data_IF_871536081340
#
_entry.id   IF_871536081340
#
_cell.length_a   1.000
_cell.length_b   1.000
_cell.length_c   1.000
_cell.angle_alpha   90.00
_cell.angle_beta   90.00
_cell.angle_gamma   90.00
#
_symmetry.space_group_name_H-M   'P 1'
#
loop_
_entity.id
_entity.type
_entity.pdbx_description
1 polymer ?
#
# COMPACT_ATOMS: atom_id res chain seq x y z
N UNK A 1 4.93 28.00 7.32
CA UNK A 1 4.40 26.99 8.11
C UNK A 1 4.02 27.03 9.35
N UNK A 2 3.71 27.80 10.66
CA UNK A 2 3.45 27.84 11.87
C UNK A 2 3.98 26.18 11.97
N UNK A 3 5.20 26.28 13.35
CA UNK A 3 5.56 24.90 13.55
C UNK A 3 4.66 24.13 14.10
N UNK A 4 3.14 24.39 13.80
CA UNK A 4 2.36 23.65 15.38
C UNK A 4 2.09 21.99 14.46
N UNK A 5 1.55 21.21 15.17
CA UNK A 5 1.31 19.90 15.44
C UNK A 5 0.11 19.41 14.98
N UNK A 6 -0.18 19.01 13.89
CA UNK A 6 -1.86 18.47 13.58
C UNK A 6 -2.52 16.99 13.54
N UNK A 7 -3.53 16.76 13.96
CA UNK A 7 -3.60 15.39 14.49
C UNK A 7 -5.05 15.06 13.60
N UNK A 8 -5.78 13.78 13.87
CA UNK A 8 -7.11 13.02 13.12
C UNK A 8 -6.53 11.68 13.63
N UNK A 9 -7.96 11.07 13.83
CA UNK A 9 -8.47 9.61 14.30
C UNK A 9 -9.49 9.04 13.61
N UNK A 10 -8.88 7.60 13.67
CA UNK A 10 -9.74 7.01 12.65
C UNK A 10 -10.04 6.06 13.88
N UNK A 11 -11.38 5.62 14.21
CA UNK A 11 -12.37 5.13 15.15
C UNK A 11 -12.50 3.64 14.44
N UNK A 12 -12.22 2.67 14.84
CA UNK A 12 -12.35 1.34 14.69
C UNK A 12 -13.43 1.18 15.86
N UNK A 13 -14.81 0.75 14.87
CA UNK A 13 -15.30 -0.28 15.95
C UNK A 13 -16.15 -1.16 15.77
N UNK A 14 -15.46 -2.79 16.59
CA UNK A 14 -15.45 -3.94 16.62
C UNK A 14 -16.74 -4.58 17.42
N UNK A 15 -17.60 -4.12 17.61
CA UNK A 15 -18.58 -4.10 18.35
C UNK A 15 -18.09 -4.59 19.89
N UNK A 16 -18.95 -6.30 20.24
CA UNK A 16 -18.58 -6.45 20.72
C UNK A 16 -16.24 -6.99 21.51
N UNK A 17 -16.11 -6.81 20.53
CA UNK A 17 -14.84 -6.82 20.50
C UNK A 17 -13.87 -5.54 21.19
N UNK A 18 -14.76 -4.49 21.24
CA UNK A 18 -14.56 -3.12 21.62
C UNK A 18 -14.44 -2.39 20.37
N UNK A 19 -13.71 -1.27 20.59
CA UNK A 19 -13.29 0.11 19.78
C UNK A 19 -12.07 -0.35 20.07
N UNK A 20 -11.22 0.54 18.51
CA UNK A 20 -9.62 0.67 18.33
C UNK A 20 -9.49 2.52 18.23
N UNK A 21 -8.62 2.70 17.96
CA UNK A 21 -8.17 3.84 16.94
C UNK A 21 -7.23 4.10 16.50
N UNK A 22 -7.27 4.58 14.94
CA UNK A 22 -5.85 4.32 14.42
C UNK A 22 -5.29 6.32 14.90
N UNK A 23 -4.66 6.80 15.49
CA UNK A 23 -4.42 8.43 15.25
C UNK A 23 -3.43 8.61 14.66
N UNK A 24 -3.49 9.83 13.59
CA UNK A 24 -2.26 10.51 12.81
C UNK A 24 -1.78 11.45 13.38
N UNK A 25 -0.74 11.84 12.84
CA UNK A 25 -0.03 13.03 13.73
C UNK A 25 1.17 13.47 12.85
N UNK A 26 1.16 15.10 12.23
CA UNK A 26 1.87 15.48 11.72
C UNK A 26 2.56 16.91 12.48
N UNK A 27 4.00 17.25 11.89
CA UNK A 27 4.50 18.83 11.78
C UNK A 27 5.41 18.68 13.01
N UNK A 28 5.47 17.83 14.09
CA UNK A 28 6.58 17.49 14.84
C UNK A 28 8.11 17.07 14.77
N UNK A 29 7.79 15.45 14.21
CA UNK A 29 8.97 14.73 13.72
C UNK A 29 8.96 14.86 12.09
N UNK A 30 10.84 14.71 11.98
CA UNK A 30 10.96 14.45 10.43
C UNK A 30 10.84 15.52 9.55
N UNK A 31 11.15 17.26 9.96
CA UNK A 31 10.01 17.96 9.36
C UNK A 31 11.09 18.33 7.93
N UNK A 32 12.52 17.48 7.50
CA UNK A 32 12.71 17.88 6.71
C UNK A 32 12.84 17.00 5.38
N UNK A 33 11.77 16.06 5.54
CA UNK A 33 11.22 15.32 4.70
C UNK A 33 10.22 16.05 3.57
N UNK A 34 9.89 15.46 2.79
CA UNK A 34 9.20 15.99 1.64
C UNK A 34 7.61 15.86 2.12
N UNK A 35 6.95 14.98 3.12
CA UNK A 35 6.05 14.78 3.76
C UNK A 35 6.39 13.52 4.96
N UNK A 36 5.94 13.67 6.48
CA UNK A 36 6.16 12.85 7.75
C UNK A 36 4.67 12.89 8.31
N UNK A 37 4.27 11.57 8.81
CA UNK A 37 3.43 11.57 9.50
C UNK A 37 3.63 10.35 10.38
N UNK A 38 3.13 10.25 11.72
CA UNK A 38 2.88 9.35 12.15
C UNK A 38 1.57 8.62 12.53
N UNK A 39 1.20 7.20 12.05
CA UNK A 39 0.41 6.88 12.84
C UNK A 39 0.82 5.53 14.39
N UNK A 40 -0.56 5.65 15.62
CA UNK A 40 -0.13 5.43 16.66
C UNK A 40 -1.72 4.34 16.73
N UNK A 41 -1.65 3.15 16.96
CA UNK A 41 -2.82 2.23 17.18
C UNK A 41 -3.18 2.13 18.67
N UNK A 42 -4.01 2.44 19.33
CA UNK A 42 -4.76 2.51 20.23
C UNK A 42 -3.22 3.92 21.42
N UNK A 43 -2.76 4.57 20.85
CA UNK A 43 -1.90 5.23 21.47
C UNK A 43 -0.36 4.52 22.03
N UNK A 44 -0.34 3.81 21.56
CA UNK A 44 0.49 2.29 22.33
C UNK A 44 1.39 2.18 21.30
N UNK A 45 1.27 1.45 20.02
CA UNK A 45 1.98 1.32 18.47
C UNK A 45 2.03 2.39 18.25
N UNK A 46 3.25 2.83 17.81
CA UNK A 46 3.84 3.61 16.82
C UNK A 46 4.80 3.60 15.73
N UNK A 47 4.08 3.97 14.75
CA UNK A 47 5.06 4.23 13.19
C UNK A 47 5.09 5.37 12.60
N UNK A 48 6.56 5.80 12.48
CA UNK A 48 6.70 7.19 12.10
C UNK A 48 7.44 6.74 10.73
N UNK A 49 6.29 7.58 9.43
CA UNK A 49 6.91 7.43 7.98
C UNK A 49 7.47 8.85 7.76
N UNK A 50 8.46 8.54 7.29
CA UNK A 50 9.12 10.18 6.28
C UNK A 50 9.09 9.60 4.96
N UNK A 51 8.26 10.34 3.85
CA UNK A 51 8.44 10.49 2.25
C UNK A 51 9.17 11.27 1.59
N UNK A 52 9.87 11.37 0.88
CA UNK A 52 11.11 11.80 0.33
C UNK A 52 11.03 11.44 -1.49
N UNK A 53 11.24 12.64 -1.86
CA UNK A 53 11.44 13.09 -3.25
C UNK A 53 12.76 12.93 -3.82
N UNK A 54 13.35 12.40 -4.99
CA UNK A 54 14.63 13.56 -5.31
C UNK A 54 14.33 14.84 -6.22
N UNK A 55 15.36 15.68 -6.56
CA UNK A 55 15.04 16.97 -7.23
C UNK A 55 15.04 16.60 -8.56
N UNK A 56 15.71 16.04 -8.53
CA UNK A 56 15.91 15.64 -10.35
C UNK A 56 15.15 14.43 -10.28
N UNK A 57 14.44 13.88 -12.03
CA UNK A 57 13.84 12.83 -11.92
C UNK A 57 15.14 12.37 -12.72
N UNK A 58 14.50 10.80 -12.55
CA UNK A 58 15.20 9.29 -13.49
C UNK A 58 15.04 9.12 -14.64
N UNK A 59 15.13 10.23 -15.60
CA UNK A 59 14.62 9.77 -17.01
C UNK A 59 15.06 8.71 -17.56
N UNK A 60 16.59 8.52 -17.14
CA UNK A 60 16.81 7.32 -17.93
C UNK A 60 16.09 5.83 -17.61
N UNK A 61 15.11 6.16 -16.88
CA UNK A 61 14.52 4.43 -16.64
C UNK A 61 13.18 4.48 -16.99
N UNK A 62 12.65 3.31 -17.41
CA UNK A 62 11.46 3.28 -18.06
C UNK A 62 10.06 2.59 -17.03
N UNK A 63 10.91 2.46 -15.94
CA UNK A 63 9.22 2.38 -15.02
C UNK A 63 9.77 3.55 -13.75
N UNK A 64 8.78 3.91 -12.92
CA UNK A 64 8.60 4.72 -11.74
C UNK A 64 9.64 3.77 -10.66
N UNK A 65 10.58 5.37 -10.36
CA UNK A 65 11.49 4.47 -9.29
C UNK A 65 10.76 4.59 -7.80
N UNK A 66 9.73 3.79 -7.41
CA UNK A 66 9.48 4.00 -5.83
C UNK A 66 10.48 2.66 -5.53
N UNK A 67 10.42 3.68 -4.02
CA UNK A 67 11.62 2.33 -2.95
C UNK A 67 10.67 2.49 -2.00
N UNK A 68 10.63 1.32 -0.83
CA UNK A 68 9.50 1.23 0.66
C UNK A 68 10.87 0.39 1.55
N UNK A 69 10.82 1.03 2.40
CA UNK A 69 11.76 0.47 3.81
C UNK A 69 11.15 0.43 4.27
N UNK A 70 10.85 -0.23 5.45
CA UNK A 70 10.62 -0.77 7.03
C UNK A 70 11.52 -1.29 7.50
N UNK A 71 11.36 -0.24 8.71
CA UNK A 71 12.89 -0.52 9.98
C UNK A 71 12.37 -0.77 11.19
N UNK A 72 12.33 -1.95 11.45
CA UNK A 72 12.53 -2.65 12.57
C UNK A 72 13.32 -1.93 14.04
N UNK A 73 12.82 -1.81 14.57
CA UNK A 73 13.66 -1.07 16.17
C UNK A 73 12.96 -1.75 17.34
N UNK A 74 14.02 -2.87 17.77
CA UNK A 74 14.46 -3.89 18.91
C UNK A 74 13.65 -2.99 20.07
N UNK A 75 13.94 -1.30 20.59
CA UNK A 75 13.55 -0.82 21.43
C UNK A 75 11.93 -0.69 21.11
N UNK A 76 11.34 -1.03 20.29
CA UNK A 76 9.68 -1.12 20.31
C UNK A 76 9.55 -1.71 21.27
N UNK A 77 10.20 -3.10 21.26
CA UNK A 77 9.86 -3.95 21.94
C UNK A 77 10.43 -4.30 23.34
N UNK A 78 10.85 -3.24 23.62
CA UNK A 78 12.04 -2.57 24.97
C UNK A 78 12.92 -3.89 24.93
N UNK A 79 13.52 -4.59 23.60
CA UNK A 79 15.05 -5.36 23.71
C UNK A 79 15.94 -4.83 23.20
N UNK A 80 17.39 -5.20 23.61
CA UNK A 80 18.81 -4.69 23.11
C UNK A 80 18.29 -6.14 21.72
N UNK A 81 19.17 -5.65 20.46
CA UNK A 81 19.44 -6.27 19.74
C UNK A 81 20.28 -7.86 19.85
N UNK A 82 19.83 -8.86 19.70
CA UNK A 82 20.38 -10.25 20.05
C UNK A 82 22.14 -10.49 19.16
N UNK A 83 21.57 -9.85 17.88
CA UNK A 83 22.82 -9.96 16.88
C UNK A 83 24.12 -9.92 17.47
N UNK A 84 25.36 -10.15 16.85
CA UNK A 84 26.70 -10.05 17.59
C UNK A 84 27.10 -8.71 17.81
N UNK A 85 26.67 -7.47 16.96
CA UNK A 85 27.27 -6.29 16.63
C UNK A 85 25.98 -5.57 17.86
N UNK A 86 24.99 -6.19 18.63
CA UNK A 86 24.06 -5.28 19.55
C UNK A 86 23.02 -4.59 18.76
N UNK A 87 23.12 -4.49 17.07
CA UNK A 87 22.38 -3.60 16.65
C UNK A 87 21.68 -4.31 15.82
N UNK A 88 20.40 -3.59 14.99
CA UNK A 88 19.88 -4.14 14.00
C UNK A 88 20.53 -4.51 12.48
N UNK A 89 20.35 -5.19 11.86
CA UNK A 89 21.08 -5.19 10.52
C UNK A 89 20.17 -5.44 9.53
N UNK A 90 19.93 -6.76 8.76
CA UNK A 90 19.11 -6.77 7.10
C UNK A 90 17.71 -7.18 7.70
N UNK A 91 16.88 -6.75 7.20
CA UNK A 91 15.36 -6.83 7.09
C UNK A 91 15.00 -8.33 7.63
N UNK A 92 13.68 -8.31 8.56
CA UNK A 92 13.18 -9.50 8.85
C UNK A 92 12.21 -10.14 7.56
N UNK A 93 11.85 -10.46 7.60
CA UNK A 93 10.64 -11.24 7.07
C UNK A 93 9.28 -10.48 6.75
N UNK A 94 8.76 -9.57 8.25
CA UNK A 94 7.78 -9.23 8.41
C UNK A 94 8.04 -8.06 7.68
N UNK A 95 9.44 -7.10 7.89
CA UNK A 95 9.76 -6.16 7.27
C UNK A 95 10.31 -5.73 5.81
N UNK A 96 10.17 -6.81 4.71
CA UNK A 96 10.17 -7.31 3.74
C UNK A 96 8.22 -7.37 3.36
N UNK A 97 7.76 -8.21 4.01
CA UNK A 97 6.60 -8.49 3.41
C UNK A 97 5.63 -7.40 3.92
N UNK A 98 5.79 -7.00 4.87
CA UNK A 98 5.35 -4.74 4.80
C UNK A 98 5.46 -3.93 3.77
N UNK A 99 6.98 -3.88 3.12
CA UNK A 99 7.34 -3.52 2.11
C UNK A 99 6.48 -3.54 1.18
N UNK A 100 6.46 -4.87 0.77
CA UNK A 100 5.28 -5.26 -0.20
C UNK A 100 3.63 -4.62 -0.45
N UNK A 101 3.20 -4.71 1.01
CA UNK A 101 2.07 -4.55 1.21
C UNK A 101 1.56 -3.14 1.17
N UNK A 102 2.81 -2.34 1.59
CA UNK A 102 2.93 -0.96 1.13
C UNK A 102 3.07 -0.57 -0.52
N UNK A 103 4.12 -1.16 -1.04
CA UNK A 103 4.40 -0.89 -2.32
C UNK A 103 3.20 -1.14 -3.23
N UNK A 104 2.60 -2.17 -3.13
CA UNK A 104 1.43 -2.89 -4.42
C UNK A 104 0.44 -1.55 -4.39
N UNK A 105 -0.44 -1.34 -3.30
CA UNK A 105 -1.24 0.04 -3.10
C UNK A 105 -0.54 1.39 -3.32
N UNK A 106 0.54 1.99 -3.58
CA UNK A 106 0.94 3.04 -3.10
C UNK A 106 1.64 3.33 -4.74
N UNK A 107 2.25 2.12 -4.90
CA UNK A 107 3.14 2.43 -6.93
C UNK A 107 2.36 2.57 -8.20
N UNK A 108 0.73 2.11 -8.10
CA UNK A 108 -0.40 2.45 -9.25
C UNK A 108 -0.69 3.88 -8.29
N UNK A 109 -0.36 4.48 -7.60
CA UNK A 109 -1.53 5.42 -7.59
C UNK A 109 -1.23 6.67 -7.22
N UNK A 110 0.26 6.38 -8.22
CA UNK A 110 1.18 7.79 -8.96
C UNK A 110 0.89 8.11 -9.89
N UNK A 111 0.94 9.30 -10.59
CA UNK A 111 1.02 9.90 -11.76
C UNK A 111 1.68 9.11 -13.00
N UNK A 112 1.16 8.03 -13.97
CA UNK A 112 1.90 7.61 -15.08
C UNK A 112 3.03 8.55 -15.38
N UNK A 113 3.81 8.29 -15.59
CA UNK A 113 5.36 8.91 -16.30
C UNK A 113 6.10 9.73 -15.66
N UNK A 114 5.43 9.85 -14.09
CA UNK A 114 6.42 10.41 -12.99
C UNK A 114 7.94 9.55 -13.04
N UNK A 115 8.83 10.41 -12.95
CA UNK A 115 10.38 9.84 -12.52
C UNK A 115 11.43 10.47 -11.35
N UNK A 116 10.37 11.01 -10.49
CA UNK A 116 11.62 11.63 -9.50
C UNK A 116 11.54 10.25 -8.87
N UNK A 117 12.80 9.96 -8.15
CA UNK A 117 13.02 9.02 -7.47
C UNK A 117 11.90 9.22 -6.00
N UNK A 118 11.25 8.14 -5.18
CA UNK A 118 10.21 8.88 -4.66
C UNK A 118 10.86 7.37 -3.36
N UNK A 119 11.35 8.02 -2.37
CA UNK A 119 11.39 6.79 -1.04
C UNK A 119 10.62 6.76 0.01
N UNK A 120 9.64 6.25 0.65
CA UNK A 120 9.08 5.79 1.48
C UNK A 120 9.79 4.86 2.97
N UNK A 121 10.05 5.81 4.18
CA UNK A 121 10.72 4.55 5.11
C UNK A 121 9.43 4.87 6.25
N UNK A 122 9.54 3.54 6.72
CA UNK A 122 8.60 3.29 7.58
C UNK A 122 9.50 2.98 8.82
N UNK A 123 9.35 3.45 10.53
CA UNK A 123 10.02 3.01 11.29
C UNK A 123 8.50 2.35 12.46
N UNK A 124 9.76 1.73 12.90
CA UNK A 124 8.67 0.87 14.27
C UNK A 124 9.24 1.38 15.33
N UNK A 125 8.46 2.58 16.29
CA UNK A 125 9.16 3.08 17.16
C UNK A 125 8.64 2.90 18.24
N UNK A 126 7.70 2.52 18.71
CA UNK A 126 7.13 1.68 20.13
C UNK A 126 5.88 0.14 19.25
N UNK A 127 5.81 -0.74 20.12
CA UNK A 127 5.20 -1.88 19.88
C UNK A 127 4.29 -2.59 20.78
N UNK A 128 3.04 -2.06 21.08
CA UNK A 128 2.62 -3.00 21.88
C UNK A 128 2.66 -4.59 21.36
N UNK A 129 3.31 -5.91 22.15
CA UNK A 129 3.39 -7.33 21.82
C UNK A 129 2.10 -7.84 21.61
N UNK A 130 1.18 -7.29 21.51
CA UNK A 130 -0.40 -8.23 21.21
C UNK A 130 -0.33 -7.14 19.38
N UNK A 131 -0.20 -6.58 19.30
CA UNK A 131 -0.58 -5.55 17.92
C UNK A 131 0.38 -6.51 16.78
N UNK A 132 -0.55 -6.01 15.56
CA UNK A 132 0.33 -6.21 14.84
C UNK A 132 0.59 -4.87 13.47
N UNK A 133 1.75 -4.70 13.53
CA UNK A 133 2.52 -3.42 13.10
C UNK A 133 2.34 -3.14 11.30
N UNK A 134 2.18 -4.02 11.18
CA UNK A 134 2.18 -3.89 9.48
C UNK A 134 1.38 -3.16 8.72
N UNK A 135 -0.19 -3.38 8.96
CA UNK A 135 -1.31 -2.58 8.84
C UNK A 135 -1.13 -1.44 9.30
N UNK A 136 -0.83 -0.44 10.63
CA UNK A 136 -0.47 0.69 11.23
C UNK A 136 0.26 1.32 10.26
N UNK A 137 1.63 0.71 9.40
CA UNK A 137 2.68 0.86 8.74
C UNK A 137 1.83 1.22 7.17
N UNK A 138 1.26 0.70 6.73
CA UNK A 138 0.09 1.34 5.50
C UNK A 138 -0.35 2.86 5.43
N UNK A 139 -1.12 2.24 6.66
CA UNK A 139 -1.62 3.90 6.94
C UNK A 139 -0.87 5.39 7.38
N UNK A 140 0.50 5.00 7.94
CA UNK A 140 1.68 6.07 8.06
C UNK A 140 2.51 5.93 6.63
N UNK A 141 2.73 5.32 5.81
CA UNK A 141 2.80 5.37 4.43
C UNK A 141 2.47 6.42 3.77
N UNK A 142 0.87 5.66 3.45
CA UNK A 142 0.23 7.15 2.92
C UNK A 142 -0.08 7.87 3.56
N UNK A 143 -0.37 8.44 4.72
CA UNK A 143 -0.96 9.91 5.24
C UNK A 143 0.76 10.29 4.94
N UNK A 144 2.29 10.34 5.48
CA UNK A 144 3.46 10.77 4.89
C UNK A 144 3.69 11.17 3.56
N UNK A 145 3.42 9.84 2.64
CA UNK A 145 3.01 10.11 0.88
C UNK A 145 2.47 11.30 0.47
N UNK A 146 1.04 11.64 1.18
CA UNK A 146 -0.15 12.11 0.82
C UNK A 146 0.33 13.84 1.48
N UNK A 147 0.90 13.57 2.49
CA UNK A 147 1.56 15.01 2.83
C UNK A 147 2.88 15.32 2.22
N UNK A 148 3.38 14.83 1.23
CA UNK A 148 4.28 15.10 0.69
C UNK A 148 4.00 16.10 -0.57
N UNK A 149 3.03 16.01 -1.26
CA UNK A 149 2.44 17.54 -2.26
C UNK A 149 3.29 16.64 -3.38
N UNK A 150 3.21 15.00 -3.58
CA UNK A 150 3.21 14.86 -4.58
C UNK A 150 2.21 14.21 -5.73
N UNK A 151 2.24 14.22 -7.22
CA UNK A 151 0.99 13.45 -7.94
C UNK A 151 0.71 12.48 -7.54
N UNK A 152 0.24 12.08 -6.63
CA UNK A 152 -0.19 10.64 -5.31
C UNK A 152 -2.06 10.86 -5.27
N UNK A 153 -2.39 9.53 -6.15
CA UNK A 153 -4.23 9.63 -5.80
C UNK A 153 -4.12 9.28 -4.42
N UNK A 154 -3.69 9.59 -3.32
CA UNK A 154 -4.29 8.96 -2.22
C UNK A 154 -5.86 9.94 -1.32
N UNK A 155 -5.94 9.51 -0.44
CA UNK A 155 -5.12 8.46 0.55
C UNK A 155 -5.47 7.31 0.46
N UNK A 156 -4.96 5.99 0.97
CA UNK A 156 -5.22 4.84 0.95
C UNK A 156 -5.12 4.35 2.76
N UNK A 157 -5.97 3.61 2.79
CA UNK A 157 -6.23 3.17 3.90
C UNK A 157 -5.93 1.58 3.70
N UNK A 158 -5.22 1.13 4.81
CA UNK A 158 -4.81 -0.36 5.14
C UNK A 158 -5.94 -0.45 6.22
N UNK A 159 -6.11 -2.03 6.07
CA UNK A 159 -6.64 -2.43 7.17
C UNK A 159 -6.57 -4.08 7.27
N UNK A 160 -6.37 -4.55 8.29
CA UNK A 160 -6.95 -6.03 8.58
C UNK A 160 -7.74 -6.29 9.19
N UNK A 161 -8.79 -7.68 8.33
CA UNK A 161 -9.96 -8.00 8.75
C UNK A 161 -9.93 -9.75 8.80
N UNK A 162 -10.06 -9.92 10.14
CA UNK A 162 -10.26 -11.24 10.59
C UNK A 162 -11.25 -11.90 10.84
N UNK A 163 -11.96 -13.29 10.17
CA UNK A 163 -13.10 -13.54 10.71
C UNK A 163 -13.24 -14.51 11.50
N UNK A 164 -13.54 -13.84 13.19
CA UNK A 164 -13.47 -14.27 14.45
C UNK A 164 -14.84 -14.59 15.11
N UNK A 165 -15.39 -15.76 15.73
CA UNK A 165 -16.22 -16.45 15.58
C UNK A 165 -17.81 -15.61 15.00
N UNK A 166 -17.14 -15.60 14.11
CA UNK A 166 -18.50 -15.07 13.06
C UNK A 166 -18.21 -13.65 12.23
N UNK A 167 -17.80 -12.92 12.77
CA UNK A 167 -17.58 -11.45 12.65
C UNK A 167 -16.24 -10.99 12.23
N UNK A 168 -15.76 -10.18 11.42
CA UNK A 168 -15.22 -9.51 10.94
C UNK A 168 -14.42 -8.13 11.31
N UNK A 169 -13.44 -8.77 12.57
CA UNK A 169 -12.53 -7.92 13.48
C UNK A 169 -11.77 -6.88 12.42
N UNK A 170 -11.83 -5.78 12.51
CA UNK A 170 -10.78 -4.91 12.00
C UNK A 170 -9.53 -4.29 13.30
N UNK A 171 -8.38 -4.11 12.83
CA UNK A 171 -7.12 -5.02 13.47
C UNK A 171 -7.05 -5.29 14.95
N UNK A 172 -7.15 -6.74 14.32
CA UNK A 172 -7.09 -7.53 15.79
C UNK A 172 -5.80 -7.77 16.30
N UNK A 173 -5.58 -7.98 17.42
CA UNK A 173 -4.74 -8.50 18.47
C UNK A 173 -4.30 -9.96 17.86
N UNK A 174 -3.28 -9.89 18.26
CA UNK A 174 -2.26 -11.51 18.38
C UNK A 174 -3.11 -12.34 18.92
N UNK A 175 -3.86 -11.93 20.48
CA UNK A 175 -4.26 -12.54 21.04
C UNK A 175 -6.17 -12.88 20.26
N UNK A 176 -6.59 -12.21 19.98
CA UNK A 176 -8.06 -12.41 18.81
C UNK A 176 -7.44 -13.83 17.84
N UNK A 177 -6.41 -13.24 17.11
CA UNK A 177 -6.06 -14.15 16.11
C UNK A 177 -6.22 -15.58 16.40
N UNK A 178 -6.23 -15.84 17.84
CA UNK A 178 -6.35 -17.72 17.95
C UNK A 178 -7.61 -17.97 17.90
N UNK A 179 -8.76 -17.11 17.45
CA UNK A 179 -9.56 -17.62 16.83
C UNK A 179 -10.57 -17.43 15.75
N UNK A 180 -9.50 -16.64 14.98
CA UNK A 180 -9.65 -16.60 13.43
C UNK A 180 -9.50 -17.51 12.50
N UNK A 181 -10.38 -17.39 11.44
CA UNK A 181 -10.93 -19.00 10.93
C UNK A 181 -10.15 -18.28 9.37
N UNK A 182 -9.85 -16.86 9.77
CA UNK A 182 -9.49 -16.36 8.12
C UNK A 182 -9.02 -14.76 8.53
N UNK A 183 -7.31 -14.76 8.03
CA UNK A 183 -6.69 -13.38 7.92
C UNK A 183 -6.66 -12.55 6.81
N UNK A 184 -6.85 -11.96 6.69
CA UNK A 184 -7.15 -10.45 5.57
C UNK A 184 -6.79 -9.61 5.87
N UNK A 185 -5.69 -8.90 4.72
CA UNK A 185 -4.69 -7.03 4.68
C UNK A 185 -5.81 -7.17 3.70
N UNK A 186 -6.56 -5.99 3.60
CA UNK A 186 -7.18 -5.23 2.21
C UNK A 186 -6.46 -3.56 2.35
N UNK A 187 -6.74 -3.08 1.03
CA UNK A 187 -6.13 -1.74 1.25
C UNK A 187 -6.56 -1.44 -0.21
N UNK A 188 -7.39 0.14 -0.17
CA UNK A 188 -8.02 1.07 -0.75
C UNK A 188 -8.16 2.23 -0.57
N UNK A 189 -8.86 3.37 -1.72
CA UNK A 189 -8.99 4.57 -1.55
C UNK A 189 -10.58 4.81 -1.67
N UNK A 190 -11.09 6.06 -1.22
CA UNK A 190 -12.56 6.13 -1.67
C UNK A 190 -12.23 7.24 -2.71
N UNK A 191 -13.45 6.83 -3.49
CA UNK A 191 -14.02 7.17 -4.63
C UNK A 191 -14.55 9.04 -5.00
N UNK A 192 -14.68 10.14 -5.88
CA UNK A 192 -15.69 10.39 -5.31
C UNK A 192 -17.23 10.46 -5.74
N UNK A 193 -17.77 9.55 -5.77
CA UNK A 193 -19.11 9.44 -5.17
C UNK A 193 -19.40 8.27 -3.47
N UNK A 194 -18.06 8.59 -2.80
CA UNK A 194 -18.21 7.97 -1.54
C UNK A 194 -17.72 6.34 -1.52
N UNK A 195 -17.86 5.84 -2.68
CA UNK A 195 -17.10 4.23 -2.71
C UNK A 195 -16.11 4.01 -2.47
N UNK A 196 -16.14 2.61 -1.91
CA UNK A 196 -14.46 1.95 -1.41
C UNK A 196 -14.17 1.46 -2.67
N UNK A 197 -13.17 1.80 -3.39
CA UNK A 197 -12.32 1.47 -3.89
C UNK A 197 -10.74 0.35 -3.66
N UNK A 198 -11.52 -0.70 -3.38
CA UNK A 198 -10.05 -2.15 -3.24
C UNK A 198 -8.99 -2.36 -4.09
N UNK A 199 -7.96 -2.22 -3.76
CA UNK A 199 -6.66 -2.05 -4.41
C UNK A 199 -5.74 -3.01 -4.41
N UNK A 200 -5.69 -3.64 -2.88
CA UNK A 200 -4.87 -5.10 -2.48
C UNK A 200 -5.30 -5.77 -1.94
N UNK A 201 -5.26 -6.86 -2.14
CA UNK A 201 -5.58 -7.97 -0.79
C UNK A 201 -4.49 -9.16 -1.06
N UNK A 202 -4.24 -9.50 0.76
CA UNK A 202 -3.21 -10.26 0.94
C UNK A 202 -3.77 -11.28 1.89
N UNK A 203 -4.38 -12.84 2.00
CA UNK A 203 -5.16 -13.05 2.69
C UNK A 203 -4.89 -14.69 3.07
N UNK A 204 -5.18 -15.22 4.15
CA UNK A 204 -4.69 -16.31 4.35
C UNK A 204 -5.80 -17.01 5.27
N UNK A 205 -6.27 -18.28 5.21
CA UNK A 205 -6.74 -19.60 5.83
C UNK A 205 -5.58 -19.13 7.21
N UNK A 206 -5.67 -19.43 8.60
CA UNK A 206 -5.06 -19.52 9.69
C UNK A 206 -4.75 -21.21 10.10
N UNK A 207 -3.53 -21.37 11.08
CA UNK A 207 -3.56 -22.82 11.60
C UNK A 207 -4.43 -23.45 11.95
N UNK A 208 -5.65 -22.29 12.90
CA UNK A 208 -6.34 -22.38 13.62
C UNK A 208 -7.72 -23.19 12.77
N UNK A 209 -8.16 -22.73 11.42
CA UNK A 209 -8.82 -22.65 10.68
C UNK A 209 -9.80 -24.35 10.63
N UNK A 210 -9.00 -25.47 10.33
CA UNK A 210 -9.46 -26.83 10.80
C UNK A 210 -9.80 -27.04 11.74
N UNK A 211 -9.46 -26.83 13.07
CA UNK A 211 -9.80 -26.99 14.09
C UNK A 211 -11.32 -26.63 14.60
N UNK A 212 -11.27 -24.99 14.40
CA UNK A 212 -12.47 -23.92 14.25
C UNK A 212 -13.41 -24.50 13.89
N UNK A 213 -13.04 -24.67 12.57
CA UNK A 213 -14.34 -25.17 11.66
C UNK A 213 -15.05 -26.48 11.83
N UNK A 214 -14.26 -27.63 12.26
CA UNK A 214 -14.68 -28.83 12.86
C UNK A 214 -15.42 -28.56 14.05
N UNK A 215 -15.05 -27.22 14.83
CA UNK A 215 -15.57 -27.04 16.52
C UNK A 215 -17.60 -26.39 15.73
N UNK A 216 -17.54 -25.61 14.70
CA UNK A 216 -19.15 -25.39 14.27
C UNK A 216 -18.84 -24.25 13.36
N UNK A 217 -17.34 -23.57 13.46
CA UNK A 217 -16.95 -21.98 12.86
C UNK A 217 -17.37 -22.68 11.34
N UNK A 218 -17.91 -21.03 10.27
CA UNK A 218 -17.70 -21.60 8.86
C UNK A 218 -16.72 -21.18 8.48
N UNK A 219 -16.42 -22.47 7.15
CA UNK A 219 -15.62 -22.30 6.25
C UNK A 219 -14.85 -21.26 5.64
N UNK A 220 -13.97 -20.71 5.12
CA UNK A 220 -13.60 -19.45 4.43
C UNK A 220 -13.37 -19.85 2.91
N UNK A 221 -14.96 -20.15 2.26
CA UNK A 221 -15.15 -20.44 0.80
C UNK A 221 -15.32 -18.96 0.48
N UNK A 222 -15.09 -18.96 -1.01
CA UNK A 222 -15.40 -17.48 -2.04
C UNK A 222 -16.40 -16.81 -1.52
N UNK A 223 -17.57 -16.95 -1.16
CA UNK A 223 -18.42 -16.14 -0.48
C UNK A 223 -18.08 -15.49 0.90
N UNK A 224 -17.47 -16.19 1.41
CA UNK A 224 -16.99 -15.39 2.86
C UNK A 224 -16.00 -14.83 2.75
N UNK A 225 -14.81 -14.93 1.83
CA UNK A 225 -13.66 -14.04 1.29
C UNK A 225 -14.50 -12.78 1.30
N UNK A 226 -15.48 -13.18 -0.22
CA UNK A 226 -16.14 -12.03 -0.76
C UNK A 226 -16.53 -10.98 0.85
N UNK A 227 -17.50 -11.69 1.30
CA UNK A 227 -18.00 -10.90 2.59
C UNK A 227 -17.01 -9.93 3.18
N UNK A 228 -15.81 -10.67 3.54
CA UNK A 228 -14.86 -9.99 4.23
C UNK A 228 -14.37 -8.69 3.81
N UNK A 229 -14.38 -8.70 2.05
CA UNK A 229 -13.96 -7.74 1.32
C UNK A 229 -15.17 -6.90 1.63
N UNK A 230 -16.05 -6.85 1.47
CA UNK A 230 -17.28 -6.12 2.08
C UNK A 230 -17.10 -5.43 3.07
N UNK A 231 -16.86 -5.88 4.48
CA UNK A 231 -16.71 -5.74 5.72
C UNK A 231 -15.44 -4.69 5.94
N UNK A 232 -14.66 -5.16 4.79
CA UNK A 232 -13.45 -4.17 4.99
C UNK A 232 -13.30 -2.79 4.41
N UNK A 233 -14.42 -2.32 3.78
CA UNK A 233 -14.62 -0.86 3.29
C UNK A 233 -15.25 0.17 4.05
N UNK A 234 -15.93 0.02 5.33
CA UNK A 234 -16.37 0.96 5.99
C UNK A 234 -14.85 1.48 6.52
N UNK A 235 -14.04 0.54 6.92
CA UNK A 235 -12.95 0.93 7.96
C UNK A 235 -11.65 1.52 6.93
N UNK A 236 -11.76 1.01 5.68
CA UNK A 236 -11.22 1.87 4.97
C UNK A 236 -11.20 3.02 4.84
N UNK A 237 -12.49 3.17 4.70
CA UNK A 237 -13.13 4.46 4.67
C UNK A 237 -12.91 5.53 5.49
N UNK A 238 -13.26 5.26 6.86
CA UNK A 238 -12.80 6.21 7.65
C UNK A 238 -11.36 6.52 8.12
N UNK A 239 -10.31 5.19 7.51
CA UNK A 239 -9.05 5.53 8.08
C UNK A 239 -8.61 6.37 6.42
N UNK A 240 -9.16 6.83 5.50
CA UNK A 240 -8.99 7.51 4.10
C UNK A 240 -9.72 8.53 4.75
N UNK A 241 -10.77 8.94 5.48
CA UNK A 241 -10.95 10.22 5.62
C UNK A 241 -10.41 10.86 6.85
N UNK A 242 -9.79 10.10 7.74
CA UNK A 242 -8.78 10.55 9.07
C UNK A 242 -7.70 11.18 8.16
N UNK A 243 -6.95 10.50 7.19
CA UNK A 243 -5.71 10.89 6.59
C UNK A 243 -6.08 12.58 5.80
N UNK A 244 -7.14 12.02 4.84
CA UNK A 244 -7.93 13.03 4.41
C UNK A 244 -7.77 14.67 5.14
N UNK A 245 -8.60 14.12 6.42
CA UNK A 245 -8.35 15.64 7.35
C UNK A 245 -7.22 15.72 7.95
N UNK A 246 -6.04 15.07 8.26
CA UNK A 246 -4.93 15.31 8.42
C UNK A 246 -4.12 16.49 6.77
N UNK A 247 -4.14 15.68 5.99
CA UNK A 247 -3.91 16.61 5.15
C UNK A 247 -4.34 17.88 4.75
N UNK A 248 -5.68 18.02 4.85
CA UNK A 248 -6.47 19.48 4.77
C UNK A 248 -5.80 20.71 5.69
N UNK A 249 -5.80 20.13 6.78
CA UNK A 249 -4.45 20.74 7.91
C UNK A 249 -3.09 21.08 7.62
N UNK A 250 -2.39 20.14 6.69
CA UNK A 250 -1.17 20.60 6.86
C UNK A 250 -0.45 19.76 5.52
N UNK A 251 -1.26 18.86 4.98
CA UNK A 251 -0.45 19.19 3.20
C UNK A 251 0.20 19.97 2.49
N UNK A 252 1.19 19.99 1.98
CA UNK A 252 1.88 20.70 1.38
C UNK A 252 1.23 20.67 0.06
N UNK A 253 1.40 21.85 -0.65
CA UNK A 253 0.65 22.52 -2.48
C UNK A 253 1.44 21.21 -2.97
N UNK A 254 0.81 20.75 -3.94
CA UNK A 254 1.17 19.64 -4.90
C UNK A 254 2.23 20.32 -5.81
N UNK A 255 3.76 19.89 -5.68
CA UNK A 255 4.89 20.41 -6.63
C UNK A 255 4.74 20.26 -7.78
N UNK A 256 5.59 20.84 -8.72
CA UNK A 256 5.76 20.91 -10.29
C UNK A 256 6.35 19.58 -10.44
N UNK A 257 6.15 18.18 -10.97
CA UNK A 257 6.75 17.42 -10.97
C UNK A 257 6.46 17.29 -12.98
N UNK A 258 7.85 16.87 -13.45
CA UNK A 258 7.58 16.60 -14.53
C UNK A 258 7.39 15.31 -15.49
N UNK A 259 6.35 15.39 -15.93
CA UNK A 259 5.80 13.73 -16.64
C UNK A 259 6.05 13.39 -17.71
N UNK A 260 6.73 12.46 -17.88
CA UNK A 260 7.17 11.42 -18.80
C UNK A 260 6.17 10.55 -19.70
N UNK A 261 6.06 10.90 -21.00
CA UNK A 261 5.08 10.17 -22.08
C UNK A 261 6.20 8.75 -22.64
N UNK A 262 5.49 8.01 -22.52
CA UNK A 262 6.20 7.25 -23.32
C UNK A 262 6.53 6.64 -24.82
N UNK A 263 5.90 7.41 -25.34
CA UNK A 263 5.79 7.76 -26.87
C UNK A 263 4.60 8.93 -27.20
N UNK A 264 4.67 9.87 -28.12
CA UNK A 264 3.84 10.95 -28.53
C UNK A 264 3.00 9.98 -29.56
N UNK A 265 1.97 10.90 -29.96
CA UNK A 265 0.68 10.23 -30.52
C UNK A 265 0.91 9.82 -32.04
N UNK A 266 1.94 10.90 -32.41
CA UNK A 266 2.51 10.45 -34.25
C UNK A 266 2.69 9.21 -34.47
N UNK A 267 3.66 8.88 -33.14
CA UNK A 267 4.17 7.23 -33.35
C UNK A 267 3.33 6.14 -33.37
N UNK A 268 2.54 6.28 -32.17
CA UNK A 268 1.62 5.02 -32.30
C UNK A 268 0.58 5.13 -33.49
N UNK A 269 0.32 6.63 -34.50
CA UNK A 269 -0.68 6.41 -34.93
C UNK A 269 -0.26 5.98 -36.13
N UNK A 270 1.27 5.83 -36.44
CA UNK A 270 2.01 5.89 -37.54
C UNK A 270 2.56 4.00 -37.46
N UNK A 271 2.72 3.69 -36.24
CA UNK A 271 2.86 1.98 -35.66
C UNK A 271 1.29 1.38 -36.25
N UNK A 272 -0.18 2.03 -36.25
CA UNK A 272 -1.22 1.36 -36.13
C UNK A 272 -1.35 1.22 -37.66
N UNK A 273 -1.24 2.43 -38.44
CA UNK A 273 -1.31 2.20 -40.01
C UNK A 273 -0.48 1.00 -40.51
N UNK A 274 0.76 1.04 -39.89
CA UNK A 274 1.72 0.33 -40.31
C UNK A 274 1.59 -1.16 -40.06
N UNK A 275 1.23 -2.15 -39.34
CA UNK A 275 0.89 -3.19 -38.68
C UNK A 275 -0.11 -3.29 -37.87
N UNK A 276 -1.28 -2.89 -37.69
CA UNK A 276 -2.41 -3.32 -37.19
C UNK A 276 -3.03 -4.02 -37.35
N UNK A 277 -3.10 -4.57 -38.79
CA UNK A 277 -3.45 -5.90 -39.30
C UNK A 277 -2.94 -7.44 -38.51
N UNK A 278 -1.57 -6.84 -39.55
CA UNK A 278 -0.45 -8.23 -38.99
C UNK A 278 -0.78 -8.56 -37.46
N UNK A 279 -0.54 -7.72 -36.66
CA UNK A 279 -0.35 -7.84 -35.01
C UNK A 279 -1.71 -8.29 -34.97
N UNK A 280 -3.03 -7.85 -35.16
CA UNK A 280 -4.01 -8.52 -35.11
C UNK A 280 -3.84 -10.14 -35.19
N UNK A 281 -3.44 -10.93 -36.46
CA UNK A 281 -3.30 -11.71 -36.57
C UNK A 281 -2.43 -12.76 -35.73
N UNK A 282 -1.55 -12.10 -35.62
CA UNK A 282 -0.30 -12.45 -35.19
C UNK A 282 -0.72 -12.80 -33.88
N UNK A 283 -1.28 -12.43 -33.10
CA UNK A 283 -1.63 -12.48 -31.63
C UNK A 283 -2.81 -13.46 -31.68
N UNK A 284 -3.69 -14.47 -32.70
CA UNK A 284 -4.25 -14.94 -32.68
C UNK A 284 -3.86 -16.66 -32.57
N UNK A 285 -1.94 -16.76 -32.88
CA UNK A 285 -1.89 -18.13 -32.81
C UNK A 285 -1.44 -18.66 -31.15
N UNK A 286 -1.83 -19.52 -31.36
CA UNK A 286 -1.98 -20.29 -30.01
C UNK A 286 -0.86 -20.62 -28.98
N UNK A 287 -0.09 -21.23 -30.14
CA UNK A 287 1.14 -21.61 -30.12
C UNK A 287 2.43 -20.77 -30.05
N UNK A 288 3.14 -20.65 -28.83
CA UNK A 288 3.82 -20.06 -28.59
C UNK A 288 4.94 -19.65 -28.88
N UNK A 289 6.09 -20.46 -29.74
CA UNK A 289 7.15 -20.14 -30.13
C UNK A 289 6.11 -19.24 -31.36
N UNK A 290 5.28 -20.50 -31.97
CA UNK A 290 5.34 -19.40 -33.17
C UNK A 290 4.31 -18.27 -33.77
N UNK A 291 3.74 -18.11 -32.43
CA UNK A 291 3.46 -16.42 -31.83
C UNK A 291 4.32 -15.90 -31.97
N UNK A 292 5.34 -16.16 -31.01
CA UNK A 292 6.67 -15.34 -30.95
C UNK A 292 7.71 -14.69 -32.09
N UNK A 293 7.17 -15.65 -32.94
CA UNK A 293 8.41 -15.79 -34.13
C UNK A 293 7.48 -14.87 -35.22
N UNK A 294 5.66 -15.14 -35.35
CA UNK A 294 5.22 -14.13 -35.74
C UNK A 294 5.31 -12.45 -35.69
N UNK A 295 4.83 -12.85 -34.15
CA UNK A 295 5.26 -11.20 -33.55
C UNK A 295 6.73 -10.44 -33.58
N UNK A 296 8.13 -11.37 -33.85
CA UNK A 296 9.17 -10.24 -34.24
C UNK A 296 9.19 -10.48 -35.39
N UNK A 297 8.52 -10.81 -36.49
CA UNK A 297 8.50 -10.68 -38.28
C UNK A 297 7.24 -9.22 -38.37
N UNK A 298 6.38 -9.04 -37.56
CA UNK A 298 5.62 -7.88 -37.31
C UNK A 298 6.19 -6.56 -36.87
N UNK A 299 7.49 -6.96 -35.45
CA UNK A 299 8.22 -6.05 -35.16
C UNK A 299 8.90 -5.39 -36.84
N UNK A 300 9.50 -6.51 -36.77
CA UNK A 300 10.77 -6.16 -37.94
C UNK A 300 10.02 -5.03 -39.03
N UNK A 301 8.89 -5.47 -39.69
CA UNK A 301 8.11 -4.92 -40.51
C UNK A 301 7.28 -3.49 -39.82
N UNK A 302 7.47 -3.21 -38.97
CA UNK A 302 7.07 -2.07 -38.25
C UNK A 302 8.11 -0.65 -38.12
N UNK A 303 9.36 -1.77 -37.52
CA UNK A 303 10.42 -0.57 -37.53
C UNK A 303 11.16 -0.61 -38.83
N UNK A 304 10.98 -1.06 -40.16
CA UNK A 304 11.46 -0.74 -41.86
C UNK A 304 10.10 0.15 -41.93
N UNK A 305 9.30 0.42 -41.60
CA UNK A 305 8.10 1.40 -42.12
C UNK A 305 8.22 2.55 -41.62
N UNK A 306 8.71 2.36 -40.21
CA UNK A 306 8.69 3.62 -39.41
C UNK A 306 10.00 4.52 -39.32
N UNK A 307 11.31 3.62 -39.54
CA UNK A 307 12.52 3.99 -39.12
C UNK A 307 12.84 4.65 -40.79
#
# INVERSE_FOLDING_TARGET
MENETHYAEAVIDNGTFGTRTIRFETGRLAKQAAGSAVAYLDDDTMVLSATTASKNPKDQLDFFPLTVDVEERMYAAGKIPGSFFRREGRPSEDAILTCRLIDRPLRPSFKKGLRNEIQVVATIMALNPDHLYDVVAINAASASTQLAGLPFSGPIGGVRVALINGQWVAFPTHSELEDAVFDMVVAGRTLEDGDVAIMMVEAEATEKTIQLVKGGAEAPTEEVVAAGLEAAKPFIKVLCKAQADLASKAAKPTGEFPIFLDYQDDILEALSAAVRPELASALTIAGKQEREAELDRVKALAAEKLL
#
